data_IF_502396024475
#
_entry.id   IF_502396024475
#
_cell.length_a   1.000
_cell.length_b   1.000
_cell.length_c   1.000
_cell.angle_alpha   90.00
_cell.angle_beta   90.00
_cell.angle_gamma   90.00
#
_symmetry.space_group_name_H-M   'P 1'
#
loop_
_entity.id
_entity.type
_entity.pdbx_description
1 polymer ?
#
# COMPACT_ATOMS: atom_id res chain seq x y z
N UNK A 1 -6.13 15.60 -12.64
CA UNK A 1 -5.95 14.47 -11.58
C UNK A 1 -7.03 13.33 -12.27
N UNK A 2 -6.73 12.27 -13.30
CA UNK A 2 -7.41 11.02 -13.68
C UNK A 2 -7.86 10.30 -12.38
N UNK A 3 -7.25 9.86 -11.56
CA UNK A 3 -7.36 9.25 -10.57
C UNK A 3 -8.87 9.43 -9.52
N UNK A 4 -8.55 10.84 -9.27
CA UNK A 4 -9.85 11.23 -8.62
C UNK A 4 -10.94 11.03 -9.82
N UNK A 5 -11.14 11.33 -10.91
CA UNK A 5 -11.89 11.06 -12.03
C UNK A 5 -12.24 9.87 -11.84
N UNK A 6 -11.15 8.62 -11.80
CA UNK A 6 -11.70 7.28 -11.79
C UNK A 6 -12.47 6.63 -10.81
N UNK A 7 -11.95 7.24 -9.36
CA UNK A 7 -12.38 7.71 -8.17
C UNK A 7 -14.12 7.38 -7.83
N UNK A 8 -14.57 8.76 -8.43
CA UNK A 8 -15.87 9.29 -8.66
C UNK A 8 -16.83 8.61 -9.55
N UNK A 9 -16.37 7.29 -10.31
CA UNK A 9 -17.04 6.80 -10.54
C UNK A 9 -17.77 5.59 -9.61
N UNK A 10 -17.08 5.59 -8.51
CA UNK A 10 -17.80 4.87 -7.18
C UNK A 10 -18.78 5.86 -6.90
N UNK A 11 -19.18 7.42 -7.18
CA UNK A 11 -20.85 7.54 -6.87
C UNK A 11 -21.98 6.16 -7.55
N UNK A 12 -21.67 5.57 -8.80
CA UNK A 12 -22.37 4.78 -9.58
C UNK A 12 -22.09 3.43 -9.85
N UNK A 13 -20.77 2.60 -8.69
CA UNK A 13 -20.63 1.76 -8.38
C UNK A 13 -20.18 1.59 -7.03
N UNK A 14 -20.20 0.16 -6.45
CA UNK A 14 -19.86 0.35 -5.38
C UNK A 14 -18.27 -0.54 -4.98
N UNK A 15 -18.06 -0.76 -5.62
CA UNK A 15 -16.60 -0.76 -6.08
C UNK A 15 -16.04 -0.85 -7.37
N UNK A 16 -14.82 -0.95 -7.32
CA UNK A 16 -13.94 -0.82 -8.56
C UNK A 16 -12.83 -1.13 -8.31
N UNK A 17 -11.82 -1.69 -9.81
CA UNK A 17 -10.45 -1.97 -10.15
C UNK A 17 -10.00 -0.83 -10.82
N UNK A 18 -9.16 -0.11 -10.68
CA UNK A 18 -8.29 0.96 -11.16
C UNK A 18 -6.91 0.42 -11.89
N UNK A 19 -6.88 0.14 -13.29
CA UNK A 19 -5.35 -0.50 -13.66
C UNK A 19 -4.82 0.87 -14.29
N UNK A 20 -3.48 0.75 -14.50
CA UNK A 20 -2.71 2.01 -15.06
C UNK A 20 -2.46 1.32 -16.77
N UNK A 21 -2.14 2.29 -18.14
CA UNK A 21 -2.28 1.97 -19.14
C UNK A 21 -0.59 1.11 -19.07
N UNK A 22 0.33 0.96 -18.46
CA UNK A 22 1.61 0.01 -18.41
C UNK A 22 1.37 -1.56 -17.31
N UNK A 23 -0.07 -1.46 -17.27
CA UNK A 23 0.07 -2.44 -16.47
C UNK A 23 0.20 -4.00 -17.12
N UNK A 24 0.52 -5.03 -16.70
CA UNK A 24 0.14 -6.37 -17.22
C UNK A 24 -0.05 -7.42 -15.95
N UNK A 25 -1.54 -7.87 -16.50
CA UNK A 25 -2.67 -8.80 -15.41
C UNK A 25 -2.29 -10.08 -15.54
N UNK A 26 -2.17 -10.55 -14.04
CA UNK A 26 -2.52 -12.23 -14.13
C UNK A 26 -3.81 -12.36 -14.65
N UNK A 27 -3.91 -13.53 -15.58
CA UNK A 27 -5.36 -14.24 -15.40
C UNK A 27 -6.53 -14.14 -14.10
N UNK A 28 -5.47 -14.17 -12.97
CA UNK A 28 -6.55 -14.42 -12.02
C UNK A 28 -6.38 -13.30 -10.83
N UNK A 29 -5.85 -11.88 -11.67
CA UNK A 29 -6.37 -10.73 -11.07
C UNK A 29 -7.64 -10.50 -10.50
N UNK A 30 -9.00 -10.65 -11.04
CA UNK A 30 -9.69 -10.37 -10.58
C UNK A 30 -11.20 -11.16 -10.00
N UNK A 31 -10.26 -12.68 -9.70
CA UNK A 31 -10.98 -13.56 -9.12
C UNK A 31 -9.92 -13.12 -7.86
N UNK A 32 -8.93 -12.74 -7.20
CA UNK A 32 -8.19 -12.20 -5.85
C UNK A 32 -8.91 -10.69 -5.50
N UNK A 33 -9.09 -10.10 -6.72
CA UNK A 33 -9.42 -8.92 -6.43
C UNK A 33 -11.00 -9.17 -5.69
N UNK A 34 -11.95 -9.92 -6.43
CA UNK A 34 -13.13 -10.23 -5.85
C UNK A 34 -13.30 -10.57 -4.22
N UNK A 35 -12.60 -11.72 -4.24
CA UNK A 35 -12.29 -12.67 -2.99
C UNK A 35 -12.16 -12.08 -1.73
N UNK A 36 -10.90 -11.10 -2.10
CA UNK A 36 -10.06 -9.83 -1.34
C UNK A 36 -11.14 -8.96 -0.65
N UNK A 37 -11.81 -8.26 -1.38
CA UNK A 37 -13.18 -7.68 -1.25
C UNK A 37 -13.73 -7.70 -0.41
N UNK A 38 -14.46 -9.25 -0.71
CA UNK A 38 -15.36 -10.11 -0.20
C UNK A 38 -15.06 -10.00 1.59
N UNK A 39 -13.51 -10.49 1.61
CA UNK A 39 -13.14 -10.76 3.14
C UNK A 39 -12.96 -9.50 3.73
N UNK A 40 -12.04 -8.45 3.27
CA UNK A 40 -12.57 -6.93 3.92
C UNK A 40 -13.44 -6.28 3.95
N UNK A 41 -14.48 -6.79 3.21
CA UNK A 41 -15.83 -5.30 2.76
C UNK A 41 -16.09 -4.49 4.08
N UNK A 42 -15.70 -5.35 6.03
CA UNK A 42 -15.54 -4.97 6.68
C UNK A 42 -14.82 -3.84 7.98
N UNK A 43 -13.59 -4.64 7.59
CA UNK A 43 -12.48 -4.33 8.02
C UNK A 43 -12.28 -2.46 7.71
N UNK A 44 -12.44 -2.44 8.67
CA UNK A 44 -12.29 -0.67 8.89
C UNK A 44 -10.77 -0.02 8.64
N UNK A 45 -9.91 -1.07 9.20
CA UNK A 45 -8.13 -0.76 9.26
C UNK A 45 -8.12 -0.55 7.67
N UNK A 46 -8.76 -1.42 6.75
CA UNK A 46 -8.37 -1.51 5.02
C UNK A 46 -8.74 -0.06 4.50
N UNK A 47 -7.84 0.74 3.63
CA UNK A 47 -8.37 1.51 2.75
C UNK A 47 -8.12 1.37 1.30
N UNK A 48 -7.55 0.04 1.15
CA UNK A 48 -8.08 0.08 -0.22
C UNK A 48 -7.18 -1.62 -0.39
N UNK A 49 -7.20 -2.35 -1.80
CA UNK A 49 -6.66 -3.11 -1.86
C UNK A 49 -5.56 -3.06 -3.00
N UNK A 50 -4.02 -3.58 -2.86
CA UNK A 50 -3.28 -3.53 -4.53
C UNK A 50 -3.48 -5.11 -4.89
N UNK A 51 -3.57 -4.88 -6.47
CA UNK A 51 -2.97 -6.32 -6.73
C UNK A 51 -1.25 -6.19 -6.99
N UNK A 52 -0.69 -5.31 -6.95
CA UNK A 52 1.27 -5.35 -6.75
C UNK A 52 1.41 -5.58 -5.85
N UNK A 53 2.37 -6.08 -5.74
CA UNK A 53 3.63 -6.56 -4.95
C UNK A 53 5.12 -5.87 -4.39
N UNK A 54 4.85 -5.02 -3.58
CA UNK A 54 6.70 -4.37 -3.80
C UNK A 54 7.56 -5.13 -3.38
N UNK A 55 8.72 -5.37 -4.20
CA UNK A 55 9.86 -6.02 -3.99
C UNK A 55 10.94 -4.91 -3.56
N UNK A 56 10.90 -3.49 -4.16
CA UNK A 56 11.65 -2.37 -3.42
C UNK A 56 10.86 -1.62 -3.21
N UNK A 57 11.88 -0.82 -2.15
CA UNK A 57 11.75 0.66 -1.78
C UNK A 57 11.99 1.49 -2.14
N UNK A 58 11.20 2.52 -2.85
CA UNK A 58 11.08 3.51 -3.98
C UNK A 58 12.32 4.45 -3.52
N UNK A 59 11.58 4.96 -2.60
CA UNK A 59 12.00 6.25 -1.41
C UNK A 59 13.20 6.06 -1.04
N UNK A 60 14.30 4.76 -1.15
CA UNK A 60 15.18 5.02 0.04
C UNK A 60 16.34 3.80 -0.86
N UNK A 61 15.72 3.41 -1.86
CA UNK A 61 16.75 2.59 -3.23
C UNK A 61 16.83 1.57 -2.49
N UNK A 62 16.28 0.41 -1.72
CA UNK A 62 16.47 -0.39 -1.14
C UNK A 62 15.56 -1.86 -1.24
N UNK A 63 16.24 -3.27 -1.33
CA UNK A 63 15.17 -4.31 -1.33
C UNK A 63 14.03 -4.35 -0.92
N UNK A 64 12.77 -5.05 -0.48
CA UNK A 64 12.15 -5.03 0.38
C UNK A 64 11.61 -6.36 0.24
N UNK A 65 10.85 -7.11 1.62
CA UNK A 65 10.60 -8.46 1.20
C UNK A 65 9.83 -8.70 2.08
N UNK A 66 8.30 -8.63 2.21
CA UNK A 66 7.60 -9.07 3.24
C UNK A 66 7.60 -10.50 4.24
N UNK A 67 7.68 -10.52 5.75
CA UNK A 67 7.76 -11.59 5.76
C UNK A 67 6.48 -12.62 5.36
N UNK A 68 7.32 -13.78 5.40
CA UNK A 68 5.98 -15.07 5.06
C UNK A 68 5.60 -15.33 6.54
N UNK A 69 4.62 -15.65 6.26
CA UNK A 69 3.55 -16.11 7.53
C UNK A 69 2.54 -17.49 7.52
N UNK A 70 2.63 -17.51 5.93
CA UNK A 70 1.66 -18.64 6.24
C UNK A 70 0.24 -17.99 5.67
N UNK A 71 -0.02 -16.49 5.41
CA UNK A 71 -1.09 -15.91 4.51
C UNK A 71 -0.82 -15.56 3.01
N UNK A 72 -1.55 -15.13 2.25
CA UNK A 72 -1.69 -14.82 1.00
C UNK A 72 -1.19 -13.57 1.14
N UNK A 73 -1.53 -12.77 1.87
CA UNK A 73 -1.56 -11.21 2.33
C UNK A 73 -0.66 -10.53 3.23
N UNK A 74 -0.29 -9.28 3.10
CA UNK A 74 -0.09 -8.82 4.23
C UNK A 74 -0.26 -7.29 4.40
N UNK A 75 -0.09 -6.40 5.45
CA UNK A 75 -0.67 -5.03 5.22
C UNK A 75 0.15 -3.87 5.08
N UNK A 76 0.13 -2.61 4.50
CA UNK A 76 0.90 -1.56 4.71
C UNK A 76 0.27 0.05 4.70
N UNK A 77 0.97 0.75 5.87
CA UNK A 77 1.04 2.02 5.11
C UNK A 77 1.48 2.88 4.13
N UNK A 78 1.28 2.28 2.81
CA UNK A 78 1.65 2.26 1.35
C UNK A 78 0.46 2.70 0.51
N UNK A 79 0.14 3.69 0.10
CA UNK A 79 -0.86 3.13 -0.96
C UNK A 79 -0.18 2.89 -2.42
N UNK A 80 -0.66 2.07 -3.43
CA UNK A 80 -1.16 1.54 -4.62
C UNK A 80 -1.15 2.19 -5.69
N UNK A 81 -0.79 2.22 -6.80
CA UNK A 81 -0.73 3.19 -7.96
C UNK A 81 -0.61 1.78 -9.39
N UNK A 82 -0.08 0.87 -9.14
CA UNK A 82 -0.05 -0.43 -10.05
C UNK A 82 -1.27 -1.21 -9.88
N UNK A 83 -2.12 -0.88 -9.91
CA UNK A 83 -3.41 -2.13 -9.57
C UNK A 83 -3.74 -1.54 -8.47
N UNK A 84 -5.17 -1.16 -8.29
CA UNK A 84 -5.60 -0.47 -6.90
C UNK A 84 -7.16 -0.98 -7.01
N UNK A 85 -7.83 -1.15 -6.00
CA UNK A 85 -9.27 -1.82 -5.97
C UNK A 85 -9.72 -0.63 -4.43
N UNK A 86 -10.81 -0.26 -4.98
CA UNK A 86 -11.55 0.68 -3.52
C UNK A 86 -12.82 0.14 -3.56
N UNK A 87 -13.81 0.13 -2.06
CA UNK A 87 -15.37 0.06 -2.30
C UNK A 87 -15.08 1.80 -2.06
N UNK A 88 -16.51 1.87 -2.37
CA UNK A 88 -17.37 3.21 -2.28
C UNK A 88 -16.79 4.01 -1.14
N UNK A 89 -16.70 2.98 -0.01
CA UNK A 89 -16.56 3.94 1.56
C UNK A 89 -15.15 3.99 1.70
N UNK A 90 -14.20 3.11 1.17
CA UNK A 90 -12.70 3.59 1.12
C UNK A 90 -12.39 4.73 0.85
N UNK A 91 -13.15 5.08 -0.94
CA UNK A 91 -12.58 6.33 -1.12
C UNK A 91 -13.40 7.19 -1.07
N UNK A 92 -14.67 7.73 -0.60
CA UNK A 92 -15.49 8.57 -0.34
C UNK A 92 -14.32 9.01 1.23
N UNK A 93 -14.13 8.25 2.14
CA UNK A 93 -13.16 8.38 3.31
C UNK A 93 -12.56 9.08 2.97
N UNK A 94 -11.36 8.90 1.68
CA UNK A 94 -10.11 9.42 1.82
C UNK A 94 -10.61 10.80 0.32
N UNK A 95 -11.65 10.85 0.00
CA UNK A 95 -12.30 12.47 -0.61
C UNK A 95 -12.54 13.41 0.04
N UNK A 96 -13.25 12.68 1.52
CA UNK A 96 -13.82 13.84 2.35
C UNK A 96 -12.37 14.52 3.08
N UNK A 97 -11.66 13.43 3.73
CA UNK A 97 -10.93 13.97 4.23
C UNK A 97 -9.88 14.88 3.20
N UNK A 98 -9.33 14.36 1.99
CA UNK A 98 -8.86 15.48 0.89
C UNK A 98 -9.50 16.33 1.01
N UNK A 99 -10.54 16.82 0.62
CA UNK A 99 -11.43 18.11 0.76
C UNK A 99 -11.09 18.93 1.46
N UNK A 100 -10.63 18.43 2.77
CA UNK A 100 -10.45 19.48 3.81
C UNK A 100 -9.13 20.44 3.14
N UNK A 101 -8.20 20.10 2.02
CA UNK A 101 -7.20 20.90 1.79
C UNK A 101 -6.14 20.22 2.41
N UNK A 102 -5.55 19.58 2.89
CA UNK A 102 -4.49 19.00 3.63
C UNK A 102 -2.86 19.51 3.61
N UNK A 103 -2.47 19.96 4.41
CA UNK A 103 -1.13 20.48 3.45
C UNK A 103 -0.10 19.71 4.20
N UNK A 104 0.84 19.38 3.47
CA UNK A 104 2.08 18.01 3.37
C UNK A 104 3.21 18.83 4.41
N UNK A 105 3.17 18.40 5.55
CA UNK A 105 4.19 19.75 6.33
C UNK A 105 5.37 18.59 7.06
N UNK A 106 6.67 19.03 7.21
CA UNK A 106 7.96 18.64 7.78
C UNK A 106 7.61 17.54 8.52
N UNK A 107 6.62 17.91 9.78
CA UNK A 107 6.54 16.73 10.57
C UNK A 107 5.63 15.31 10.54
N UNK A 108 5.51 15.26 8.91
CA UNK A 108 4.34 14.00 8.54
C UNK A 108 5.10 12.85 8.59
N UNK A 109 4.20 11.78 9.15
CA UNK A 109 5.04 10.47 8.85
C UNK A 109 5.12 10.15 7.59
N UNK A 110 5.56 10.09 6.76
CA UNK A 110 5.67 10.21 5.51
C UNK A 110 7.20 10.39 5.12
N UNK A 111 7.50 9.40 3.80
CA UNK A 111 9.13 9.38 3.21
C UNK A 111 8.97 10.71 2.60
N UNK A 112 10.31 10.96 2.94
CA UNK A 112 10.70 12.47 2.59
C UNK A 112 10.67 12.74 1.01
N UNK A 113 11.40 11.95 -0.18
CA UNK A 113 11.05 11.71 -1.67
C UNK A 113 9.69 11.50 -1.44
N UNK A 114 8.77 10.88 -0.95
CA UNK A 114 7.01 11.20 -1.43
C UNK A 114 6.57 12.75 -0.43
N UNK A 115 7.44 13.70 0.04
CA UNK A 115 6.65 15.43 0.23
C UNK A 115 7.27 15.85 -0.82
N UNK A 116 8.28 15.63 -1.89
CA UNK A 116 8.66 16.05 -2.64
C UNK A 116 7.83 16.04 -3.69
N UNK A 117 7.30 15.00 -4.01
CA UNK A 117 5.93 15.02 -5.15
C UNK A 117 5.38 16.20 -5.43
N UNK A 118 4.76 15.91 -6.92
CA UNK A 118 4.34 17.08 -6.88
C UNK A 118 2.52 17.64 -6.33
N UNK A 119 2.39 19.02 -6.07
CA UNK A 119 1.55 19.06 -5.09
C UNK A 119 -0.16 18.02 -5.75
N UNK A 120 -0.15 18.24 -7.06
CA UNK A 120 -1.28 17.99 -7.51
C UNK A 120 -1.59 16.12 -7.46
N UNK A 121 0.08 15.35 -7.04
CA UNK A 121 0.00 13.63 -6.98
C UNK A 121 -1.10 13.26 -5.58
N UNK A 122 -2.25 12.69 -6.17
CA UNK A 122 -2.82 12.15 -5.83
C UNK A 122 -2.67 11.36 -4.60
N UNK A 123 -1.31 10.54 -4.84
CA UNK A 123 -0.81 9.26 -4.13
C UNK A 123 -0.18 10.06 -2.66
N UNK A 124 0.33 10.77 -2.87
CA UNK A 124 1.30 11.93 -1.77
C UNK A 124 0.56 11.89 -0.15
N UNK A 125 -0.47 12.37 -1.24
CA UNK A 125 -2.11 12.88 0.05
C UNK A 125 -2.66 11.57 0.38
N UNK A 126 -2.43 10.23 -0.22
CA UNK A 126 -3.10 9.10 0.44
C UNK A 126 -2.43 8.40 1.43
N UNK A 127 -1.14 8.69 1.01
CA UNK A 127 0.21 8.36 1.94
C UNK A 127 -0.13 8.66 3.39
N UNK A 128 -0.89 10.38 3.42
CA UNK A 128 -0.78 11.30 4.69
C UNK A 128 -1.75 10.62 5.31
N UNK A 129 -3.11 10.37 4.72
CA UNK A 129 -4.53 9.90 4.79
C UNK A 129 -4.75 8.85 5.27
N UNK A 130 -4.01 7.81 4.94
CA UNK A 130 -3.00 6.24 5.59
C UNK A 130 -2.75 6.30 7.28
N UNK A 131 -1.34 7.13 6.99
CA UNK A 131 -0.73 7.66 8.36
C UNK A 131 -1.85 8.19 9.22
N UNK A 132 -2.49 9.38 8.88
CA UNK A 132 -3.21 10.26 10.32
C UNK A 132 -4.43 8.91 10.50
N UNK A 133 -4.99 8.23 9.89
CA UNK A 133 -6.17 7.59 10.70
C UNK A 133 -5.55 5.82 11.02
N UNK A 134 -4.31 5.62 10.59
CA UNK A 134 -4.12 4.29 11.26
C UNK A 134 -4.56 3.47 10.33
N UNK A 135 -4.79 3.96 8.95
CA UNK A 135 -5.59 2.90 7.88
C UNK A 135 -4.03 2.18 6.87
N UNK A 136 -4.71 0.88 6.35
CA UNK A 136 -3.59 -0.09 5.78
C UNK A 136 -4.33 -0.27 4.32
N UNK A 137 -3.23 -0.60 3.48
CA UNK A 137 -3.28 -1.31 2.43
C UNK A 137 -3.20 -2.94 2.35
N UNK A 138 -4.02 -3.38 1.62
CA UNK A 138 -3.93 -4.74 1.41
C UNK A 138 -2.78 -5.19 0.24
N UNK A 139 -1.89 -6.13 0.57
CA UNK A 139 -0.83 -6.17 -0.17
C UNK A 139 -0.90 -7.67 -0.47
N UNK A 140 -1.09 -8.38 -1.68
CA UNK A 140 -0.61 -10.28 -2.32
C UNK A 140 0.97 -9.95 -2.04
N UNK A 141 1.33 -11.20 -1.34
CA UNK A 141 2.72 -11.62 -1.70
C UNK A 141 3.25 -11.81 -2.55
N UNK A 142 2.36 -12.92 -3.71
CA UNK A 142 2.90 -12.49 -4.92
C UNK A 142 1.61 -11.53 -5.70
N UNK A 143 2.43 -10.68 -6.57
CA UNK A 143 1.81 -9.44 -6.87
C UNK A 143 0.85 -10.56 -8.56
N UNK A 144 -0.20 -9.79 -8.63
CA UNK A 144 -1.54 -10.03 -9.70
C UNK A 144 -1.16 -9.04 -11.01
N UNK A 145 -0.44 -7.89 -10.85
CA UNK A 145 0.12 -6.62 -11.50
C UNK A 145 1.90 -6.47 -11.86
N UNK A 146 1.79 -6.03 -13.26
CA UNK A 146 3.30 -5.58 -12.94
C UNK A 146 3.24 -5.20 -14.08
N UNK A 147 4.80 -3.88 -13.85
CA UNK A 147 4.53 -2.80 -14.65
C UNK A 147 5.32 -3.18 -16.00
N UNK A 148 5.38 -2.55 -17.30
CA UNK A 148 6.06 -2.92 -18.41
C UNK A 148 6.96 -2.45 -18.19
N UNK A 149 7.38 -1.10 -17.82
CA UNK A 149 8.63 -0.69 -18.15
C UNK A 149 8.94 -0.01 -18.96
N UNK A 150 8.37 0.29 -19.78
CA UNK A 150 8.44 1.44 -20.71
C UNK A 150 8.49 2.86 -20.71
N UNK A 151 9.27 3.58 -21.52
CA UNK A 151 9.82 4.89 -21.44
C UNK A 151 8.09 5.84 -21.18
N UNK A 152 7.61 6.60 -20.14
CA UNK A 152 6.56 7.17 -19.87
C UNK A 152 6.67 8.71 -19.12
N UNK A 153 6.03 9.22 -18.59
CA UNK A 153 5.83 10.78 -17.83
C UNK A 153 7.09 10.71 -16.82
N UNK A 154 7.11 9.85 -15.59
CA UNK A 154 7.79 9.57 -15.15
C UNK A 154 9.29 8.57 -14.93
N UNK A 155 9.22 8.11 -15.99
CA UNK A 155 10.41 7.61 -16.35
C UNK A 155 10.95 7.47 -17.98
N UNK A 156 12.19 8.63 -18.13
CA UNK A 156 11.92 9.14 -19.46
C UNK A 156 12.71 7.75 -20.22
N UNK A 157 13.14 6.63 -19.67
CA UNK A 157 13.87 5.89 -19.96
C UNK A 157 13.25 4.60 -19.68
N UNK A 158 13.32 3.53 -20.31
CA UNK A 158 13.13 2.14 -20.16
C UNK A 158 13.55 1.79 -18.24
N UNK A 159 13.14 1.20 -17.31
CA UNK A 159 12.99 0.60 -16.28
C UNK A 159 12.67 -0.75 -15.89
N UNK A 160 12.84 -1.84 -15.23
CA UNK A 160 12.56 -2.55 -14.76
C UNK A 160 12.08 -2.52 -13.32
N UNK A 161 12.11 -1.65 -12.48
CA UNK A 161 12.47 -1.86 -11.18
C UNK A 161 10.93 -1.76 -10.63
N UNK A 162 10.23 -1.76 -11.10
CA UNK A 162 8.52 -2.13 -10.78
C UNK A 162 7.66 -3.27 -11.36
N UNK A 163 9.00 -4.38 -12.40
CA UNK A 163 8.46 -5.47 -12.62
C UNK A 163 8.68 -6.66 -11.69
N UNK A 164 7.49 -6.99 -11.51
CA UNK A 164 7.77 -8.25 -10.96
C UNK A 164 6.82 -9.42 -11.01
N UNK A 165 7.43 -10.63 -10.54
CA UNK A 165 6.63 -11.65 -10.52
C UNK A 165 5.24 -11.80 -10.84
N UNK A 166 4.58 -12.09 -11.20
CA UNK A 166 2.86 -12.01 -11.04
C UNK A 166 2.79 -13.54 -11.47
N UNK A 167 1.10 -13.67 -10.34
CA UNK A 167 0.65 -14.76 -9.67
C UNK A 167 0.14 -15.70 -10.95
N UNK A 168 0.19 -16.78 -11.63
CA UNK A 168 -0.25 -17.41 -12.66
C UNK A 168 -0.39 -18.62 -12.14
N UNK A 169 -1.40 -19.13 -11.54
CA UNK A 169 -2.18 -20.29 -11.06
C UNK A 169 -3.57 -20.71 -11.99
N UNK A 170 -3.90 -22.27 -11.90
CA UNK A 170 -5.16 -22.88 -12.25
C UNK A 170 -6.11 -21.59 -11.59
N UNK A 171 -7.00 -22.12 -12.38
CA UNK A 171 -8.55 -20.89 -11.59
C UNK A 171 -9.22 -21.89 -10.44
N UNK A 172 -9.55 -20.71 -9.76
CA UNK A 172 -10.51 -21.75 -8.61
C UNK A 172 -9.15 -21.71 -7.00
N UNK A 173 -8.45 -21.07 -7.14
CA UNK A 173 -7.29 -21.15 -5.71
C UNK A 173 -7.89 -20.60 -4.39
N UNK A 174 -8.01 -21.45 -4.08
CA UNK A 174 -8.05 -20.77 -2.28
C UNK A 174 -7.17 -19.76 -1.94
N UNK A 175 -7.75 -18.19 -1.65
CA UNK A 175 -6.86 -17.57 -0.63
C UNK A 175 -7.06 -17.68 0.79
N UNK A 176 -5.38 -17.54 1.62
CA UNK A 176 -5.71 -17.53 3.05
C UNK A 176 -5.62 -16.09 3.10
N UNK A 177 -6.38 -15.21 3.86
CA UNK A 177 -6.14 -14.33 4.29
C UNK A 177 -6.09 -13.69 5.69
N UNK A 178 -5.48 -13.17 6.36
CA UNK A 178 -5.47 -12.68 7.63
C UNK A 178 -6.73 -11.85 8.06
N UNK A 179 -7.27 -11.98 9.10
CA UNK A 179 -7.86 -10.49 9.60
C UNK A 179 -7.05 -9.62 10.39
N UNK A 180 -7.18 -8.31 10.21
CA UNK A 180 -6.37 -7.00 10.62
C UNK A 180 -5.61 -7.18 12.14
N UNK A 181 -6.85 -7.35 12.79
CA UNK A 181 -6.45 -7.96 14.03
C UNK A 181 -5.11 -8.80 14.53
N UNK A 182 -5.36 -9.72 13.58
CA UNK A 182 -4.46 -10.95 13.88
C UNK A 182 -3.42 -11.37 13.45
N UNK A 183 -3.06 -10.11 12.14
CA UNK A 183 -2.11 -10.58 11.19
C UNK A 183 -0.46 -10.03 12.26
N UNK A 184 0.30 -10.54 11.82
CA UNK A 184 1.89 -10.38 12.62
C UNK A 184 2.84 -9.85 11.11
N UNK A 185 1.99 -8.91 10.30
CA UNK A 185 2.61 -8.97 9.28
C UNK A 185 2.42 -7.57 8.43
N UNK A 186 2.26 -6.46 9.53
CA UNK A 186 2.17 -5.22 8.73
C UNK A 186 3.40 -4.20 9.13
N UNK A 187 3.26 -3.14 8.03
CA UNK A 187 4.12 -1.98 7.64
C UNK A 187 3.90 -0.99 8.07
N UNK A 188 4.99 0.24 8.43
CA UNK A 188 4.32 1.31 8.05
C UNK A 188 4.71 1.89 6.51
N UNK A 189 4.19 3.62 6.77
CA UNK A 189 4.69 4.13 5.47
C UNK A 189 6.16 3.97 4.81
N UNK A 190 7.37 3.93 5.86
CA UNK A 190 8.79 3.67 5.24
C UNK A 190 9.08 2.18 5.24
N UNK A 191 8.04 1.05 5.33
CA UNK A 191 8.41 -0.20 5.07
C UNK A 191 8.96 -0.53 6.76
N UNK A 192 8.84 -0.39 7.65
CA UNK A 192 9.35 -1.05 8.21
C UNK A 192 8.27 -1.72 9.32
N UNK A 193 8.59 -2.92 9.91
CA UNK A 193 7.78 -3.51 9.82
C UNK A 193 7.18 -3.14 11.80
N UNK A 194 5.99 -2.91 12.17
CA UNK A 194 5.12 -2.51 13.07
C UNK A 194 5.51 -2.97 14.25
N UNK A 195 6.28 -2.55 15.19
CA UNK A 195 6.58 -2.81 16.82
C UNK A 195 5.75 -4.32 17.48
N UNK A 196 4.63 -3.79 17.15
CA UNK A 196 3.03 -5.08 17.71
C UNK A 196 3.56 -6.48 17.13
N UNK A 197 3.88 -6.16 15.95
CA UNK A 197 4.14 -7.17 14.89
C UNK A 197 5.37 -8.37 15.65
N UNK A 198 6.45 -7.65 16.03
CA UNK A 198 7.39 -7.64 16.17
C UNK A 198 7.21 -8.41 17.66
N UNK A 199 6.32 -8.04 18.73
CA UNK A 199 6.05 -8.61 20.13
C UNK A 199 5.40 -9.87 19.97
N UNK A 200 4.34 -9.44 19.05
CA UNK A 200 3.83 -10.72 18.46
C UNK A 200 4.03 -12.11 18.23
N UNK A 201 5.92 -12.22 17.69
CA UNK A 201 6.72 -12.77 17.37
C UNK A 201 7.71 -13.10 18.70
N UNK A 202 7.17 -12.73 19.55
CA UNK A 202 8.23 -12.70 21.06
C UNK A 202 9.94 -12.15 21.07
N UNK A 203 9.62 -11.25 20.42
CA UNK A 203 10.69 -10.31 20.84
C UNK A 203 10.16 -9.05 22.24
N UNK A 204 11.05 -9.04 23.05
CA UNK A 204 10.80 -7.92 23.98
C UNK A 204 11.43 -6.53 23.85
N UNK A 205 10.21 -5.91 23.57
CA UNK A 205 10.49 -3.96 23.21
C UNK A 205 9.64 -3.56 23.36
N UNK A 206 9.53 -1.91 23.35
CA UNK A 206 8.41 -1.39 24.03
C UNK A 206 7.37 -1.65 22.77
N UNK A 207 6.03 -1.31 22.77
CA UNK A 207 5.30 -0.97 21.70
C UNK A 207 5.51 0.26 21.19
N UNK A 208 5.72 1.30 21.32
CA UNK A 208 6.13 2.74 20.92
C UNK A 208 7.24 2.70 20.20
N UNK A 209 8.34 1.64 20.44
CA UNK A 209 9.76 1.44 19.66
C UNK A 209 9.50 1.76 18.43
N UNK A 210 10.48 2.96 17.71
CA UNK A 210 10.40 3.49 16.55
C UNK A 210 11.43 2.10 15.90
N UNK A 211 11.22 1.34 15.17
CA UNK A 211 11.49 0.61 14.17
C UNK A 211 12.04 1.01 13.04
N UNK A 212 13.45 1.23 12.94
CA UNK A 212 13.89 1.98 11.35
C UNK A 212 15.30 0.93 10.95
N UNK A 213 15.08 -0.39 10.60
CA UNK A 213 15.97 -1.62 10.20
C UNK A 213 16.78 -0.83 8.67
N UNK A 214 16.15 -0.48 7.98
CA UNK A 214 16.54 0.01 6.69
C UNK A 214 17.61 1.97 7.25
N UNK A 215 17.18 2.25 8.02
CA UNK A 215 18.04 3.66 8.19
C UNK A 215 17.33 4.87 7.25
N UNK A 216 15.97 4.56 6.72
CA UNK A 216 15.17 6.13 6.15
C UNK A 216 14.42 6.71 6.81
N UNK A 217 13.94 6.33 8.23
CA UNK A 217 13.22 7.31 8.95
C UNK A 217 14.28 8.41 9.50
N UNK A 218 13.77 9.56 9.55
CA UNK A 218 14.10 10.85 9.90
C UNK A 218 14.45 11.01 11.22
N UNK A 219 15.26 11.95 11.61
CA UNK A 219 15.76 12.18 13.11
C UNK A 219 14.66 12.32 14.18
N UNK A 220 13.38 13.32 13.65
CA UNK A 220 12.78 13.58 14.25
C UNK A 220 11.36 12.79 14.74
N UNK A 221 11.75 11.46 14.04
CA UNK A 221 10.73 10.31 14.47
C UNK A 221 11.13 9.28 15.46
N UNK A 222 12.32 9.71 16.48
CA UNK A 222 13.05 9.54 17.29
C UNK A 222 12.66 10.03 18.53
N UNK A 223 11.98 10.17 19.75
CA UNK A 223 11.81 10.77 19.95
C UNK A 223 12.89 10.55 21.99
N UNK A 224 13.26 9.51 21.50
CA UNK A 224 14.06 9.15 23.06
C UNK A 224 15.68 8.53 22.16
N UNK A 225 16.68 9.30 21.99
CA UNK A 225 17.74 9.38 21.80
C UNK A 225 18.64 9.56 22.79
N UNK A 226 18.92 8.89 23.63
CA UNK A 226 19.13 8.42 25.43
C UNK A 226 20.39 7.27 25.13
#
# INVERSE_FOLDING_TARGET
>A
NHIISCGDLLNKFERQIVLEEDCFVSPNYYDFAFKSLTFYNTEKKVAGISLYSYLYYESFGTVFTPLIDGYDTYFMQVPSSLGQIWTKEQWFGFKAWYNTNPEIGENDKIPEKVKTWPENSWKKYFYKYMVENDLFFVYPHIAFTTNFGDTGTHFPEKTQIYQVNIEYYEKGKSYNFPQFANSNNKYDSYFEILPQCLIKRGLKIDPDTCIDIMGSKPLHLFTNIY
#
